data_IF_401814278620
#
_entry.id   IF_401814278620
#
_cell.length_a   1.000
_cell.length_b   1.000
_cell.length_c   1.000
_cell.angle_alpha   90.00
_cell.angle_beta   90.00
_cell.angle_gamma   90.00
#
_symmetry.space_group_name_H-M   'P 1'
#
loop_
_entity.id
_entity.type
_entity.pdbx_description
1 polymer ?
#
# COMPACT_ATOMS: atom_id res chain seq x y z
N UNK A 1 16.91 8.56 -1.82
CA UNK A 1 16.84 7.61 -0.64
C UNK A 1 15.40 7.24 -1.19
N UNK A 2 14.03 7.70 -0.81
CA UNK A 2 12.60 7.72 -0.72
C UNK A 2 12.17 7.15 -2.02
N UNK A 3 12.50 7.95 -3.25
CA UNK A 3 11.81 7.46 -4.61
C UNK A 3 12.13 6.22 -4.70
N UNK A 4 13.69 5.68 -4.44
CA UNK A 4 14.01 4.37 -4.95
C UNK A 4 13.24 3.24 -3.96
N UNK A 5 12.69 3.34 -2.76
CA UNK A 5 12.27 2.63 -1.79
C UNK A 5 10.61 2.63 -2.72
N UNK A 6 10.23 3.38 -2.89
CA UNK A 6 8.95 3.19 -4.11
C UNK A 6 9.29 2.60 -5.20
N UNK A 7 10.09 2.93 -5.90
CA UNK A 7 10.35 1.79 -6.68
C UNK A 7 10.20 0.80 -6.64
N UNK A 8 11.26 0.30 -5.64
CA UNK A 8 11.99 -1.23 -5.17
C UNK A 8 10.39 -1.86 -5.25
N UNK A 9 9.40 -1.03 -4.14
CA UNK A 9 8.39 -1.66 -3.47
C UNK A 9 7.31 -1.98 -5.04
N UNK A 10 7.48 -0.88 -5.57
CA UNK A 10 6.85 -0.86 -7.33
C UNK A 10 7.09 -2.00 -8.04
N UNK A 11 8.29 -2.13 -8.13
CA UNK A 11 8.90 -3.77 -8.93
C UNK A 11 8.72 -4.79 -8.16
N UNK A 12 9.04 -4.71 -6.60
CA UNK A 12 8.87 -6.15 -6.11
C UNK A 12 6.92 -6.86 -6.54
N UNK A 13 6.05 -5.83 -5.84
CA UNK A 13 4.80 -5.94 -5.74
C UNK A 13 4.33 -6.58 -7.05
N UNK A 14 4.69 -5.32 -8.42
CA UNK A 14 4.35 -6.15 -9.68
C UNK A 14 4.85 -7.51 -9.93
N UNK A 15 6.11 -7.66 -9.88
CA UNK A 15 6.64 -9.09 -10.41
C UNK A 15 6.15 -10.13 -9.20
N UNK A 16 5.74 -10.02 -8.03
CA UNK A 16 5.30 -11.00 -6.82
C UNK A 16 4.09 -11.63 -8.07
N UNK A 17 2.90 -10.53 -8.01
CA UNK A 17 1.81 -10.70 -8.27
C UNK A 17 2.01 -11.45 -9.55
N UNK A 18 2.79 -11.14 -10.64
CA UNK A 18 2.75 -11.90 -11.73
C UNK A 18 3.87 -13.23 -11.61
N UNK A 19 4.86 -13.12 -10.69
CA UNK A 19 5.11 -14.79 -10.51
C UNK A 19 4.20 -15.73 -9.50
N UNK A 20 3.23 -14.82 -8.71
CA UNK A 20 2.01 -15.84 -8.48
C UNK A 20 0.90 -16.53 -9.42
N UNK A 21 0.87 -15.87 -10.30
CA UNK A 21 0.29 -16.06 -11.81
C UNK A 21 0.99 -17.07 -12.35
N UNK A 22 2.12 -16.92 -12.66
CA UNK A 22 3.00 -18.25 -13.12
C UNK A 22 2.87 -19.41 -12.44
N UNK A 23 3.13 -19.18 -11.54
CA UNK A 23 3.48 -20.60 -10.62
C UNK A 23 2.18 -21.29 -10.39
N UNK A 24 0.41 -20.75 -10.30
CA UNK A 24 -0.60 -21.37 -9.87
C UNK A 24 -1.29 -21.73 -11.32
N UNK A 25 -0.88 -22.59 -11.95
CA UNK A 25 -1.11 -23.24 -13.41
C UNK A 25 -2.78 -22.86 -13.37
N UNK A 26 -3.68 -23.09 -12.45
CA UNK A 26 -5.27 -23.24 -12.52
C UNK A 26 -5.19 -21.81 -12.59
N UNK A 27 -4.72 -20.68 -12.55
CA UNK A 27 -4.81 -18.99 -12.58
C UNK A 27 -4.37 -19.08 -13.96
N UNK A 28 -3.32 -19.25 -14.45
CA UNK A 28 -3.07 -19.29 -16.07
C UNK A 28 -3.81 -19.97 -17.12
N UNK A 29 -4.51 -21.00 -16.44
CA UNK A 29 -5.34 -21.69 -17.09
C UNK A 29 -6.53 -21.10 -17.49
N UNK A 30 -6.98 -20.41 -16.59
CA UNK A 30 -8.41 -19.43 -16.59
C UNK A 30 -8.15 -18.36 -17.03
N UNK A 31 -7.20 -17.38 -16.94
CA UNK A 31 -7.26 -16.48 -17.10
C UNK A 31 -5.53 -16.34 -17.74
N UNK A 32 -5.32 -16.91 -19.19
CA UNK A 32 -4.29 -17.09 -20.05
C UNK A 32 -2.66 -15.66 -19.93
N UNK A 33 -4.09 -14.43 -19.79
CA UNK A 33 -3.04 -12.86 -19.44
C UNK A 33 -2.89 -12.36 -17.72
N UNK A 34 -2.71 -13.37 -16.67
CA UNK A 34 -2.55 -13.34 -15.50
C UNK A 34 -1.39 -12.27 -15.34
N UNK A 35 -0.41 -13.26 -16.36
CA UNK A 35 0.91 -12.91 -15.94
C UNK A 35 1.15 -11.26 -16.38
N UNK A 36 0.43 -10.92 -17.19
CA UNK A 36 1.04 -9.57 -18.29
C UNK A 36 0.10 -8.77 -17.51
N UNK A 37 -1.29 -8.81 -16.51
CA UNK A 37 -2.10 -8.01 -15.80
C UNK A 37 -1.29 -7.18 -14.74
N UNK A 38 -0.85 -7.23 -14.10
CA UNK A 38 -0.14 -6.83 -12.71
C UNK A 38 1.01 -5.63 -13.79
N UNK A 39 1.54 -6.00 -14.70
CA UNK A 39 2.45 -5.12 -15.69
C UNK A 39 1.29 -3.98 -16.42
N UNK A 40 0.33 -4.46 -17.15
CA UNK A 40 -0.76 -2.92 -17.48
C UNK A 40 -1.61 -2.70 -16.28
N UNK A 41 -1.51 -2.94 -15.28
CA UNK A 41 -2.33 -2.15 -14.37
C UNK A 41 -0.89 -0.78 -14.20
N UNK A 42 0.37 -1.25 -13.90
CA UNK A 42 1.39 -0.46 -13.72
C UNK A 42 1.60 0.48 -14.83
N UNK A 43 1.01 0.07 -16.28
CA UNK A 43 0.79 0.91 -17.77
C UNK A 43 -0.08 2.50 -17.07
N UNK A 44 -1.25 1.68 -16.92
CA UNK A 44 -2.59 2.33 -16.44
C UNK A 44 -2.15 3.24 -15.00
N UNK A 45 -1.46 3.39 -13.88
CA UNK A 45 -1.71 3.90 -13.16
C UNK A 45 -0.93 5.04 -13.80
N UNK A 46 0.32 5.20 -14.52
CA UNK A 46 0.74 6.18 -15.06
C UNK A 46 -0.34 7.27 -15.91
N UNK A 47 -1.36 6.75 -16.92
CA UNK A 47 -2.55 7.11 -17.31
C UNK A 47 -3.03 7.93 -16.21
N UNK A 48 -3.85 7.68 -15.49
CA UNK A 48 -4.41 8.06 -14.42
C UNK A 48 -3.62 9.11 -13.36
N UNK A 49 -2.70 8.90 -13.01
CA UNK A 49 -1.86 10.06 -12.32
C UNK A 49 -1.92 11.19 -13.38
N UNK A 50 -1.09 11.11 -14.72
CA UNK A 50 -1.39 12.04 -15.17
C UNK A 50 -2.43 13.20 -15.34
N UNK A 51 -3.60 12.25 -15.67
CA UNK A 51 -4.95 12.86 -15.28
C UNK A 51 -5.36 13.31 -14.18
N UNK A 52 -4.88 12.81 -13.02
CA UNK A 52 -5.00 12.80 -11.43
C UNK A 52 -4.40 14.48 -11.61
N UNK A 53 -3.34 14.62 -11.68
CA UNK A 53 -2.09 15.84 -11.99
C UNK A 53 -3.13 17.02 -11.99
N UNK A 54 -3.79 16.81 -13.12
CA UNK A 54 -4.76 18.25 -13.71
C UNK A 54 -6.03 18.96 -12.73
N UNK A 55 -6.16 17.85 -11.38
CA UNK A 55 -7.23 17.94 -10.59
C UNK A 55 -6.50 18.63 -9.35
N UNK A 56 -5.36 19.12 -8.99
CA UNK A 56 -4.82 19.54 -8.22
C UNK A 56 -4.62 20.53 -8.11
N UNK A 57 -5.45 21.19 -7.58
CA UNK A 57 -5.86 22.47 -7.68
C UNK A 57 -6.28 23.12 -6.29
N UNK A 58 -5.70 24.43 -5.54
CA UNK A 58 -6.30 25.19 -4.39
C UNK A 58 -7.42 25.88 -4.82
N UNK A 59 -8.76 25.91 -4.56
CA UNK A 59 -9.86 27.39 -4.75
C UNK A 59 -9.08 28.24 -3.88
N UNK A 60 -10.02 29.42 -4.16
CA UNK A 60 -9.57 30.66 -3.43
C UNK A 60 -10.12 30.20 -1.44
N UNK A 61 -9.81 30.21 -0.59
CA UNK A 61 -9.89 29.52 1.11
C UNK A 61 -10.38 28.09 1.25
N UNK A 62 -9.42 27.18 0.22
CA UNK A 62 -9.20 26.23 0.60
C UNK A 62 -7.90 25.66 0.59
N UNK A 63 -7.94 24.45 1.30
CA UNK A 63 -6.86 24.18 1.87
C UNK A 63 -5.82 23.25 0.99
N UNK A 64 -4.03 23.35 1.27
CA UNK A 64 -2.75 22.72 0.36
C UNK A 64 -3.24 21.51 0.48
N UNK A 65 -3.75 20.80 1.77
CA UNK A 65 -3.76 19.16 1.54
C UNK A 65 -5.64 18.56 1.15
N UNK A 66 -6.47 19.56 1.09
CA UNK A 66 -7.97 19.30 -0.11
C UNK A 66 -6.90 19.61 -1.74
N UNK A 67 -6.42 20.25 -2.18
CA UNK A 67 -6.22 20.05 -3.08
C UNK A 67 -5.17 18.85 -3.97
N UNK A 68 -4.19 18.43 -2.91
CA UNK A 68 -3.66 16.78 -2.73
C UNK A 68 -4.56 15.73 -2.92
N UNK A 69 -5.62 16.01 -1.80
CA UNK A 69 -6.69 14.82 -1.97
C UNK A 69 -7.68 15.19 -3.19
N UNK A 70 -8.16 15.85 -3.97
CA UNK A 70 -8.11 16.21 -5.31
C UNK A 70 -7.75 15.33 -5.99
N UNK A 71 -6.47 15.39 -6.39
CA UNK A 71 -5.38 14.73 -7.13
C UNK A 71 -5.57 13.03 -6.86
N UNK A 72 -5.49 12.75 -5.79
CA UNK A 72 -5.46 11.47 -4.90
C UNK A 72 -6.81 10.72 -5.35
N UNK A 73 -7.75 11.56 -5.25
CA UNK A 73 -9.55 11.14 -5.34
C UNK A 73 -9.58 10.63 -6.71
N UNK A 74 -9.03 11.82 -8.10
CA UNK A 74 -9.26 11.78 -9.37
C UNK A 74 -8.76 10.51 -9.76
N UNK A 75 -7.56 10.50 -9.31
CA UNK A 75 -6.44 9.52 -9.44
C UNK A 75 -6.75 7.98 -9.40
N UNK A 76 -7.37 7.66 -8.02
CA UNK A 76 -7.85 6.95 -7.27
C UNK A 76 -9.27 6.25 -8.53
N UNK A 77 -10.16 7.28 -8.55
CA UNK A 77 -11.50 7.13 -9.45
C UNK A 77 -11.24 6.35 -10.76
N UNK A 78 -9.83 7.48 -11.36
CA UNK A 78 -9.96 6.89 -12.98
C UNK A 78 -8.92 5.68 -12.76
N UNK A 79 -8.19 5.07 -11.97
CA UNK A 79 -7.51 4.15 -11.30
C UNK A 79 -8.48 2.67 -11.63
N UNK A 80 -9.88 3.35 -10.71
CA UNK A 80 -10.72 2.10 -10.43
C UNK A 80 -11.38 2.05 -11.59
N UNK A 81 -11.60 2.95 -12.91
CA UNK A 81 -12.64 3.12 -14.17
C UNK A 81 -11.66 1.84 -15.02
N UNK A 82 -10.14 1.97 -14.69
CA UNK A 82 -9.05 1.40 -15.67
C UNK A 82 -8.63 -0.10 -15.16
N UNK A 83 -8.87 -0.24 -14.09
CA UNK A 83 -8.95 -1.58 -13.05
C UNK A 83 -10.29 -2.21 -13.81
N UNK A 84 -11.79 -1.89 -14.16
CA UNK A 84 -13.12 -2.23 -14.33
C UNK A 84 -12.39 -2.69 -16.06
N UNK A 85 -11.76 -1.69 -17.00
CA UNK A 85 -11.48 -2.04 -18.55
C UNK A 85 -10.78 -3.35 -18.40
N UNK A 86 -9.62 -2.98 -17.79
CA UNK A 86 -8.45 -4.32 -18.10
C UNK A 86 -8.89 -5.58 -17.78
N UNK A 87 -9.84 -5.43 -16.30
CA UNK A 87 -10.51 -6.71 -15.87
C UNK A 87 -11.12 -7.49 -16.96
N UNK A 88 -12.32 -6.47 -17.75
CA UNK A 88 -12.84 -7.05 -18.71
C UNK A 88 -12.05 -7.97 -19.84
N UNK A 89 -11.40 -6.67 -20.07
CA UNK A 89 -10.09 -7.34 -21.75
C UNK A 89 -9.36 -8.57 -21.62
N UNK A 90 -8.74 -8.69 -19.89
CA UNK A 90 -7.16 -9.63 -19.56
C UNK A 90 -8.04 -10.69 -18.85
N UNK A 91 -8.90 -10.01 -17.93
CA UNK A 91 -9.45 -11.60 -16.83
C UNK A 91 -11.09 -11.93 -16.99
N UNK A 92 -11.16 -11.59 -18.18
CA UNK A 92 -13.03 -12.21 -18.95
C UNK A 92 -13.94 -11.11 -17.95
N UNK A 93 -13.79 -10.25 -17.57
CA UNK A 93 -14.93 -9.46 -16.46
C UNK A 93 -15.38 -10.22 -15.33
N UNK A 94 -14.21 -11.31 -14.52
CA UNK A 94 -14.70 -11.54 -13.47
C UNK A 94 -14.72 -10.59 -12.23
N UNK A 95 -15.27 -10.96 -11.81
CA UNK A 95 -16.08 -10.01 -10.54
C UNK A 95 -15.21 -10.17 -9.40
N UNK A 96 -15.06 -11.77 -8.84
CA UNK A 96 -13.65 -11.42 -8.19
C UNK A 96 -12.24 -11.15 -8.38
N UNK A 97 -11.95 -10.76 -9.20
CA UNK A 97 -10.60 -10.42 -9.64
C UNK A 97 -10.66 -8.69 -9.30
N UNK A 98 -11.87 -8.01 -10.27
CA UNK A 98 -12.27 -6.84 -9.81
C UNK A 98 -12.50 -6.38 -8.77
N UNK A 99 -13.33 -7.15 -7.71
CA UNK A 99 -13.64 -6.90 -6.13
C UNK A 99 -12.07 -6.64 -5.79
N UNK A 100 -10.93 -7.80 -5.60
CA UNK A 100 -9.68 -8.06 -5.98
C UNK A 100 -8.71 -6.52 -5.27
N UNK A 101 -8.81 -5.79 -7.02
CA UNK A 101 -8.25 -5.10 -7.22
C UNK A 101 -8.52 -3.80 -6.61
N UNK A 102 -10.25 -3.54 -6.83
CA UNK A 102 -10.60 -2.48 -5.99
C UNK A 102 -10.62 -2.15 -4.45
N UNK A 103 -10.56 -3.56 -3.77
CA UNK A 103 -10.09 -3.53 -2.53
C UNK A 103 -8.70 -3.51 -1.99
N UNK A 104 -7.30 -4.07 -3.04
CA UNK A 104 -6.46 -2.82 -2.84
C UNK A 104 -6.15 -1.80 -2.91
N UNK A 105 -7.15 -1.01 -3.85
CA UNK A 105 -7.17 0.51 -3.85
C UNK A 105 -8.13 1.28 -2.59
N UNK A 106 -8.97 0.28 -2.41
CA UNK A 106 -9.46 1.23 -0.83
C UNK A 106 -8.61 0.90 0.15
N UNK A 107 -8.35 -0.11 0.74
CA UNK A 107 -6.51 -0.60 2.11
C UNK A 107 -5.92 0.64 2.06
N UNK A 108 -5.56 0.99 0.40
CA UNK A 108 -4.58 2.00 0.54
C UNK A 108 -4.79 3.78 1.00
N UNK A 109 -6.81 3.82 0.03
CA UNK A 109 -7.14 5.27 0.83
C UNK A 109 -7.37 5.36 2.29
N UNK A 110 -7.95 4.02 2.87
CA UNK A 110 -7.69 3.89 4.24
C UNK A 110 -6.51 4.51 4.75
N UNK A 111 -5.35 3.58 4.60
CA UNK A 111 -4.07 3.37 5.07
C UNK A 111 -3.51 5.44 5.21
N UNK A 112 -3.90 6.08 4.11
CA UNK A 112 -3.49 7.78 3.64
C UNK A 112 -4.43 8.34 4.84
N UNK A 113 -5.76 8.08 4.70
CA UNK A 113 -6.46 8.91 6.09
C UNK A 113 -6.06 8.62 6.87
N UNK A 114 -6.15 7.04 7.21
CA UNK A 114 -5.68 6.76 8.73
C UNK A 114 -3.64 7.40 9.25
N UNK A 115 -3.03 7.95 8.31
CA UNK A 115 -2.07 8.56 8.24
C UNK A 115 -2.05 9.83 8.26
N UNK A 116 -3.07 10.57 7.53
CA UNK A 116 -3.20 11.87 7.68
C UNK A 116 -3.76 12.33 9.58
N UNK A 117 -4.97 11.44 9.68
CA UNK A 117 -5.59 11.92 10.79
C UNK A 117 -4.20 12.05 12.43
N UNK A 118 -3.64 10.62 12.59
CA UNK A 118 -2.42 10.65 12.93
C UNK A 118 -1.35 11.57 12.78
N UNK A 119 -0.63 12.57 12.04
CA UNK A 119 0.00 13.37 11.51
C UNK A 119 -0.23 14.83 11.03
N UNK A 120 -1.49 15.28 11.18
CA UNK A 120 -1.90 16.51 10.88
C UNK A 120 -2.16 17.36 11.99
N UNK A 121 -1.62 18.05 12.25
CA UNK A 121 -1.78 19.27 13.69
C UNK A 121 -3.41 19.78 13.72
N UNK A 122 -4.03 19.04 12.61
CA UNK A 122 -5.66 19.96 12.40
C UNK A 122 -6.78 18.64 13.72
N UNK A 123 -5.72 17.29 13.65
CA UNK A 123 -6.87 16.31 14.48
C UNK A 123 -6.35 16.55 16.15
N UNK A 124 -6.88 15.74 16.27
CA UNK A 124 -6.60 15.38 17.60
C UNK A 124 -5.72 14.47 18.09
N UNK A 125 -4.96 13.78 17.74
CA UNK A 125 -3.85 12.61 18.30
C UNK A 125 -2.57 13.89 17.88
N UNK A 126 -2.21 14.46 17.46
CA UNK A 126 -1.62 15.41 17.04
C UNK A 126 -1.49 16.54 17.92
N UNK A 127 -2.48 17.42 18.56
CA UNK A 127 -3.20 18.28 19.08
C UNK A 127 -2.54 17.74 20.54
N UNK A 128 -3.09 16.76 20.82
CA UNK A 128 -2.99 15.70 22.66
C UNK A 128 -1.28 15.51 22.40
N UNK A 129 -0.27 15.27 21.46
CA UNK A 129 0.85 15.29 22.02
C UNK A 129 1.51 16.89 22.05
N UNK A 130 0.99 18.07 21.14
CA UNK A 130 1.49 19.35 21.24
C UNK A 130 0.91 19.62 22.66
N UNK A 131 -0.14 19.14 23.20
CA UNK A 131 -0.59 20.12 24.80
C UNK A 131 0.41 19.42 25.48
N UNK A 132 0.32 18.00 25.57
CA UNK A 132 1.34 17.25 26.20
C UNK A 132 3.26 18.31 26.45
N UNK A 133 3.21 18.64 25.81
CA UNK A 133 4.33 19.13 25.26
C UNK A 133 4.26 20.72 26.79
N UNK A 134 3.61 21.15 27.01
CA UNK A 134 3.18 22.32 28.33
C UNK A 134 3.19 21.52 29.64
N UNK A 135 3.65 19.94 29.84
CA UNK A 135 4.15 19.58 31.29
C UNK A 135 5.58 18.98 31.04
N UNK A 136 6.31 19.28 29.84
CA UNK A 136 7.86 18.82 29.78
C UNK A 136 7.76 17.97 28.82
N UNK A 137 9.47 17.64 28.29
CA UNK A 137 9.72 17.14 26.91
C UNK A 137 9.67 15.07 27.20
N UNK A 138 9.59 14.84 28.61
CA UNK A 138 8.87 13.18 29.06
C UNK A 138 7.93 13.16 28.59
N UNK A 139 6.95 14.07 29.21
CA UNK A 139 5.46 13.78 28.57
C UNK A 139 5.08 13.65 27.22
N UNK A 140 5.93 14.96 26.60
CA UNK A 140 5.66 14.27 25.06
C UNK A 140 6.14 13.30 24.40
N UNK A 141 7.34 12.80 24.71
CA UNK A 141 7.89 11.57 24.28
C UNK A 141 6.91 10.51 24.36
N UNK A 142 6.35 10.19 25.92
CA UNK A 142 5.37 9.32 26.03
C UNK A 142 4.47 9.51 25.43
N UNK A 143 4.10 10.55 25.00
CA UNK A 143 2.44 10.78 24.22
C UNK A 143 2.62 10.23 22.92
N UNK A 144 4.01 10.90 22.37
CA UNK A 144 4.49 11.05 20.89
C UNK A 144 4.74 9.27 20.77
N UNK A 145 4.86 8.32 21.81
CA UNK A 145 4.99 7.13 21.53
C UNK A 145 3.83 6.43 21.62
N UNK A 146 2.93 6.88 22.51
CA UNK A 146 1.76 6.25 22.82
C UNK A 146 0.89 6.56 21.35
N UNK A 147 0.87 7.54 20.75
CA UNK A 147 -0.16 8.19 20.01
C UNK A 147 0.74 6.94 18.36
N UNK A 148 2.02 6.67 17.95
CA UNK A 148 2.62 6.38 17.44
C UNK A 148 1.86 4.95 17.15
N UNK A 149 2.11 4.10 18.55
CA UNK A 149 1.59 2.72 18.85
C UNK A 149 0.12 2.34 18.20
N UNK A 150 -1.10 3.29 18.72
CA UNK A 150 -2.03 3.59 18.81
C UNK A 150 -2.82 3.65 16.77
N UNK A 151 -1.98 4.42 16.34
CA UNK A 151 -1.98 4.84 14.68
C UNK A 151 -1.59 2.98 14.14
N UNK A 152 -0.46 2.30 14.78
CA UNK A 152 -0.80 1.12 13.82
C UNK A 152 -2.23 0.11 13.74
N UNK A 153 -2.70 0.30 14.29
CA UNK A 153 -3.89 -0.42 14.69
C UNK A 153 -4.78 -0.27 13.49
N UNK A 154 -5.32 0.74 13.15
CA UNK A 154 -6.38 0.89 12.08
C UNK A 154 -5.57 0.18 10.47
N UNK A 155 -4.49 1.29 9.98
CA UNK A 155 -3.27 0.29 9.14
C UNK A 155 -3.82 -1.07 9.08
N UNK A 156 -3.21 -1.87 10.32
CA UNK A 156 -3.47 -3.55 10.43
C UNK A 156 -4.88 -3.64 10.43
N UNK A 157 -5.91 -3.48 10.60
CA UNK A 157 -6.64 -3.47 10.24
C UNK A 157 -7.38 -3.55 8.74
N UNK A 158 -7.10 -2.34 7.95
CA UNK A 158 -7.50 -2.31 6.85
C UNK A 158 -6.72 -3.30 6.52
N UNK A 159 -5.42 -3.57 6.37
CA UNK A 159 -4.67 -4.59 5.66
C UNK A 159 -5.31 -6.12 5.31
N UNK A 160 -5.98 -6.20 6.89
CA UNK A 160 -6.23 -7.87 7.32
C UNK A 160 -7.77 -8.00 6.48
N UNK A 161 -8.54 -6.71 6.85
CA UNK A 161 -9.90 -6.87 5.90
C UNK A 161 -9.39 -7.00 4.53
N UNK A 162 -8.61 -6.16 3.97
CA UNK A 162 -8.46 -6.66 2.57
C UNK A 162 -8.00 -7.48 1.98
N UNK A 163 -6.69 -8.32 2.99
CA UNK A 163 -6.84 -9.36 2.71
C UNK A 163 -7.77 -10.88 2.47
N UNK A 164 -8.32 -10.40 3.69
CA UNK A 164 -9.56 -11.63 3.42
C UNK A 164 -10.94 -11.39 2.33
N UNK A 165 -11.28 -9.98 2.62
CA UNK A 165 -11.95 -9.60 1.21
C UNK A 165 -11.48 -9.77 0.16
N UNK A 166 -10.00 -9.87 -0.27
CA UNK A 166 -9.50 -10.29 -1.74
C UNK A 166 -9.08 -11.68 -2.03
N UNK A 167 -8.76 -12.47 -1.20
CA UNK A 167 -8.82 -13.95 -1.06
C UNK A 167 -10.16 -14.57 -1.13
N UNK A 168 -11.04 -14.01 -0.23
CA UNK A 168 -12.38 -14.85 -0.43
C UNK A 168 -12.90 -14.13 -1.70
N UNK A 169 -13.39 -12.74 -2.24
CA UNK A 169 -13.54 -12.96 -3.66
C UNK A 169 -12.91 -13.48 -4.52
N UNK A 170 -12.10 -14.04 -5.27
CA UNK A 170 -11.17 -14.53 -5.90
C UNK A 170 -11.42 -15.94 -6.02
N UNK A 171 -11.12 -16.63 -4.51
CA UNK A 171 -11.22 -17.76 -3.89
C UNK A 171 -12.58 -18.40 -4.37
N UNK A 172 -13.71 -17.90 -4.39
CA UNK A 172 -14.92 -18.05 -4.47
C UNK A 172 -15.68 -18.72 -5.15
N UNK A 173 -15.53 -20.03 -5.20
CA UNK A 173 -16.66 -21.09 -5.90
C UNK A 173 -17.90 -21.40 -5.62
N UNK A 174 -18.68 -20.47 -4.73
CA UNK A 174 -20.21 -20.48 -4.13
C UNK A 174 -19.95 -20.79 -3.41
N UNK A 175 -21.24 -21.00 -2.21
CA UNK A 175 -21.73 -21.28 -0.71
C UNK A 175 -21.92 -22.19 -0.38
N UNK A 176 -21.70 -23.39 -1.03
CA UNK A 176 -21.22 -25.04 -0.60
C UNK A 176 -19.93 -25.36 -0.24
N UNK A 177 -19.02 -24.51 -0.68
CA UNK A 177 -17.44 -25.24 -0.87
C UNK A 177 -16.45 -23.82 -0.38
N UNK A 178 -15.60 -24.14 0.66
CA UNK A 178 -14.63 -23.06 1.08
C UNK A 178 -13.94 -22.92 0.01
N UNK A 179 -13.43 -21.78 0.06
CA UNK A 179 -12.63 -20.41 -0.99
C UNK A 179 -11.59 -21.59 -1.52
N UNK A 180 -11.45 -21.41 -3.13
CA UNK A 180 -9.92 -22.42 -3.13
C UNK A 180 -8.31 -21.14 -3.02
N UNK A 181 -8.02 -21.92 -2.01
CA UNK A 181 -6.86 -20.88 -1.95
C UNK A 181 -5.83 -20.92 -2.65
N UNK A 182 -5.76 -21.69 -3.79
CA UNK A 182 -4.48 -20.84 -4.96
C UNK A 182 -5.02 -19.80 -5.53
N UNK A 183 -6.50 -19.96 -5.95
CA UNK A 183 -6.96 -18.43 -6.50
C UNK A 183 -7.23 -17.18 -5.50
N UNK A 184 -7.25 -17.58 -3.97
CA UNK A 184 -7.37 -17.06 -3.35
C UNK A 184 -6.11 -16.06 -3.01
N UNK A 185 -5.14 -16.73 -2.87
CA UNK A 185 -3.59 -16.59 -2.76
C UNK A 185 -3.50 -15.30 -4.02
N UNK A 186 -3.34 -15.73 -5.14
CA UNK A 186 -3.12 -14.94 -6.34
C UNK A 186 -4.51 -13.52 -6.18
N UNK A 187 -5.78 -13.63 -5.62
CA UNK A 187 -6.19 -12.34 -5.16
C UNK A 187 -5.98 -11.62 -4.21
N UNK A 188 -5.10 -11.64 -3.19
CA UNK A 188 -4.12 -11.20 -2.59
C UNK A 188 -3.29 -10.12 -3.16
N UNK A 189 -2.55 -11.39 -4.36
CA UNK A 189 -1.38 -10.43 -5.11
C UNK A 189 -2.07 -9.22 -5.79
N UNK A 190 -3.19 -9.60 -6.26
CA UNK A 190 -4.13 -8.84 -7.75
C UNK A 190 -4.32 -7.36 -6.63
N UNK A 191 -4.67 -7.68 -5.22
CA UNK A 191 -5.24 -6.67 -4.33
C UNK A 191 -3.66 -5.56 -4.38
N UNK A 192 -2.62 -6.50 -3.79
CA UNK A 192 -0.87 -5.73 -3.67
C UNK A 192 -1.00 -5.21 -5.22
N UNK A 193 -0.99 -5.64 -6.57
CA UNK A 193 -0.91 -4.99 -7.66
C UNK A 193 -1.87 -4.07 -8.05
N UNK A 194 -2.81 -3.44 -7.63
CA UNK A 194 -3.88 -2.63 -7.67
C UNK A 194 -3.28 -1.71 -6.72
N UNK A 195 -3.18 -1.61 -5.89
CA UNK A 195 -2.75 -0.22 -4.76
C UNK A 195 -1.08 0.80 -6.11
N UNK A 196 -0.96 -0.20 -6.58
CA UNK A 196 0.03 0.68 -7.88
C UNK A 196 -0.34 1.76 -8.23
N UNK A 197 -2.19 1.86 -9.19
CA UNK A 197 -2.36 2.30 -9.72
C UNK A 197 -2.87 4.08 -9.50
N UNK A 198 -2.51 4.13 -7.91
CA UNK A 198 -2.17 5.06 -7.16
C UNK A 198 -0.92 5.49 -7.33
N UNK A 199 0.44 4.99 -6.95
CA UNK A 199 1.98 5.29 -6.40
C UNK A 199 2.55 7.07 -7.39
N UNK A 200 2.10 6.68 -9.08
CA UNK A 200 2.35 7.88 -9.27
C UNK A 200 1.91 9.23 -8.71
N UNK A 201 0.77 9.10 -8.05
CA UNK A 201 0.28 10.84 -7.50
C UNK A 201 0.91 10.68 -6.25
N UNK A 202 1.16 9.02 -5.49
CA UNK A 202 1.76 9.37 -3.90
C UNK A 202 3.16 10.07 -4.08
N UNK A 203 3.87 9.56 -5.30
CA UNK A 203 5.43 9.93 -5.26
C UNK A 203 5.18 11.35 -5.57
N UNK A 204 4.34 12.09 -6.13
CA UNK A 204 4.08 13.47 -6.28
C UNK A 204 3.79 14.46 -5.08
N UNK A 205 2.97 13.47 -4.21
CA UNK A 205 2.49 14.34 -2.90
C UNK A 205 3.58 14.07 -2.12
N UNK A 206 4.69 12.98 -2.30
CA UNK A 206 5.79 12.88 -1.47
C UNK A 206 6.88 14.38 -1.82
N UNK A 207 7.35 14.02 -3.12
CA UNK A 207 7.98 15.19 -3.82
C UNK A 207 7.77 16.64 -3.25
N UNK A 208 6.38 16.83 -3.23
CA UNK A 208 5.87 18.08 -2.52
C UNK A 208 6.79 18.22 -1.22
N UNK A 209 6.95 18.06 -0.06
CA UNK A 209 7.49 17.72 0.67
C UNK A 209 8.65 18.63 1.13
N UNK A 210 9.85 17.82 0.39
CA UNK A 210 11.18 18.30 0.54
C UNK A 210 11.23 19.90 -0.23
N UNK A 211 10.37 19.78 -1.41
CA UNK A 211 10.74 21.08 -2.48
C UNK A 211 10.07 22.16 -1.04
N UNK A 212 8.91 22.24 -0.43
CA UNK A 212 8.55 22.92 0.51
C UNK A 212 9.49 23.57 1.66
N UNK A 213 9.83 22.49 2.35
CA UNK A 213 11.10 22.60 3.32
C UNK A 213 12.14 23.13 2.94
N UNK A 214 12.75 22.96 1.77
CA UNK A 214 14.11 23.83 1.13
C UNK A 214 13.71 25.08 1.04
N UNK A 215 12.41 25.30 0.18
CA UNK A 215 11.82 26.39 -0.24
C UNK A 215 11.88 27.62 0.94
N UNK A 216 11.14 26.60 2.45
CA UNK A 216 10.92 27.63 3.61
C UNK A 216 12.81 28.14 4.06
N UNK A 217 13.80 27.10 4.09
CA UNK A 217 15.21 27.14 4.28
C UNK A 217 15.86 28.05 3.61
N UNK A 218 15.76 28.14 2.22
CA UNK A 218 15.80 29.42 1.32
C UNK A 218 15.75 30.83 1.85
N UNK A 219 13.89 30.50 2.16
CA UNK A 219 13.50 31.77 2.93
C UNK A 219 14.47 32.46 3.97
N UNK A 220 14.54 31.55 5.04
CA UNK A 220 15.18 32.21 6.25
C UNK A 220 16.82 32.21 5.76
N UNK A 221 17.43 32.13 4.88
CA UNK A 221 18.94 32.02 4.99
C UNK A 221 19.10 33.33 4.25
N UNK A 222 18.44 33.48 3.29
CA UNK A 222 18.15 35.01 2.14
C UNK A 222 17.88 36.08 3.20
N UNK A 223 17.25 35.98 4.54
CA UNK A 223 17.03 37.02 5.14
C UNK A 223 15.58 37.29 4.19
N UNK A 224 14.58 36.75 3.99
CA UNK A 224 13.36 37.27 3.03
C UNK A 224 12.62 38.09 4.49
N UNK A 225 11.82 38.83 3.77
CA UNK A 225 10.71 39.19 4.73
C UNK A 225 9.53 37.96 5.15
N UNK A 226 8.79 38.26 6.68
CA UNK A 226 8.03 37.56 7.35
C UNK A 226 6.77 37.22 6.41
N UNK A 227 6.60 37.91 5.04
CA UNK A 227 5.36 37.30 4.18
C UNK A 227 5.50 36.33 3.37
N UNK A 228 7.34 35.79 3.36
CA UNK A 228 7.38 34.89 2.54
C UNK A 228 7.22 33.77 3.72
N UNK A 229 7.67 33.57 4.77
CA UNK A 229 7.55 32.77 5.67
C UNK A 229 5.95 32.16 6.21
N UNK A 230 5.45 33.42 6.24
CA UNK A 230 4.18 33.34 6.28
C UNK A 230 3.55 32.50 4.95
N UNK A 231 3.57 32.27 4.23
CA UNK A 231 3.88 31.11 2.65
C UNK A 231 4.43 30.17 2.81
N UNK A 232 5.95 29.89 3.63
CA UNK A 232 6.44 28.40 2.94
C UNK A 232 5.90 27.64 4.25
N UNK A 233 5.80 28.09 5.54
CA UNK A 233 5.77 27.80 6.63
C UNK A 233 4.30 26.47 6.71
N UNK A 234 3.14 27.14 5.98
CA UNK A 234 2.20 26.53 6.10
C UNK A 234 2.33 25.58 5.37
N UNK A 235 3.14 25.69 3.85
CA UNK A 235 3.35 24.24 2.70
C UNK A 235 4.75 23.26 3.68
N UNK A 236 5.16 23.65 4.35
CA UNK A 236 5.75 22.68 5.28
C UNK A 236 5.80 22.13 5.67
N UNK A 237 4.46 22.30 6.66
CA UNK A 237 3.48 21.71 7.37
C UNK A 237 3.11 20.24 6.99
N UNK A 238 2.26 20.94 5.58
CA UNK A 238 1.19 20.08 4.93
C UNK A 238 2.62 19.11 4.20
N UNK A 239 4.01 19.62 3.68
CA UNK A 239 5.03 18.51 3.51
C UNK A 239 5.24 17.51 4.78
N UNK A 240 5.25 17.63 6.04
CA UNK A 240 5.39 16.64 6.94
C UNK A 240 4.75 15.66 7.19
N UNK A 241 2.84 16.12 6.82
CA UNK A 241 1.96 15.51 6.86
C UNK A 241 2.31 14.39 5.17
N UNK A 242 2.45 14.73 4.24
CA UNK A 242 2.54 13.80 3.08
C UNK A 242 3.63 13.60 3.15
N UNK A 243 4.84 13.34 3.12
CA UNK A 243 5.95 12.46 3.92
C UNK A 243 5.56 11.16 4.86
N UNK A 244 4.75 11.46 5.88
CA UNK A 244 4.09 10.15 6.69
C UNK A 244 3.40 9.55 5.80
N UNK A 245 2.28 10.31 4.80
CA UNK A 245 1.25 9.41 4.46
C UNK A 245 2.18 8.60 3.15
N UNK A 246 2.86 9.20 2.69
CA UNK A 246 4.23 8.02 1.53
C UNK A 246 4.39 7.01 2.56
N UNK A 247 5.65 7.16 3.13
CA UNK A 247 5.88 6.33 4.50
C UNK A 247 4.72 4.78 4.58
N UNK A 248 3.62 5.57 4.97
CA UNK A 248 2.65 4.59 5.33
C UNK A 248 1.93 4.03 4.48
N UNK A 249 2.34 4.55 2.85
CA UNK A 249 2.02 3.51 1.74
C UNK A 249 3.06 2.70 1.54
N UNK A 250 4.47 3.28 1.07
CA UNK A 250 5.00 2.03 1.62
C UNK A 250 5.46 0.95 2.17
N UNK A 251 5.38 1.02 3.63
CA UNK A 251 4.81 0.29 4.41
C UNK A 251 3.56 -0.95 4.17
N UNK A 252 1.95 -0.02 3.77
CA UNK A 252 1.01 -0.79 3.66
C UNK A 252 1.34 -1.85 2.13
N UNK A 253 1.67 -1.12 1.42
CA UNK A 253 2.12 -1.77 -0.28
C UNK A 253 2.81 -3.26 -0.14
N UNK A 254 4.37 -2.80 1.03
CA UNK A 254 5.29 -3.71 1.26
C UNK A 254 4.53 -4.59 2.38
N UNK A 255 3.89 -4.64 3.16
CA UNK A 255 2.88 -5.90 3.87
C UNK A 255 2.47 -6.61 2.72
N UNK A 256 1.61 -5.92 2.20
CA UNK A 256 0.74 -7.10 0.88
C UNK A 256 1.46 -7.57 0.06
N UNK A 257 2.78 -7.10 -0.90
CA UNK A 257 3.45 -7.57 -1.37
C UNK A 257 4.18 -8.39 -0.88
N UNK A 258 5.01 -8.94 0.17
CA UNK A 258 5.51 -9.46 1.33
C UNK A 258 4.70 -11.07 1.34
N UNK A 259 3.17 -10.84 1.37
CA UNK A 259 2.31 -11.26 1.35
C UNK A 259 2.27 -12.38 0.06
N UNK A 260 1.96 -11.58 -1.00
CA UNK A 260 2.34 -12.22 -1.81
C UNK A 260 3.61 -12.81 -2.84
N UNK A 261 4.47 -12.20 -1.92
CA UNK A 261 6.16 -13.15 -2.32
C UNK A 261 6.05 -14.31 -1.23
N UNK A 262 5.59 -13.95 -0.21
CA UNK A 262 5.48 -15.30 0.47
C UNK A 262 4.61 -16.06 0.40
N UNK A 263 3.48 -16.42 -0.66
CA UNK A 263 2.82 -17.01 -1.49
C UNK A 263 3.11 -17.63 -2.28
N UNK A 264 4.67 -16.78 -3.54
CA UNK A 264 5.08 -16.97 -4.26
C UNK A 264 6.04 -18.24 -3.99
N UNK A 265 6.88 -17.97 -2.79
CA UNK A 265 7.98 -18.74 -2.07
C UNK A 265 7.29 -19.90 -1.92
N UNK A 266 6.18 -20.07 -1.24
CA UNK A 266 5.51 -21.18 -1.01
C UNK A 266 5.34 -22.56 -1.92
N UNK A 267 4.65 -21.61 -3.38
CA UNK A 267 4.34 -22.24 -4.85
C UNK A 267 5.68 -22.81 -5.39
N UNK A 268 7.12 -22.00 -4.70
CA UNK A 268 8.23 -22.41 -5.95
C UNK A 268 8.92 -23.23 -4.88
N UNK A 269 9.07 -22.94 -3.69
CA UNK A 269 9.68 -24.36 -2.89
C UNK A 269 8.91 -25.56 -3.42
N UNK A 270 7.58 -25.82 -3.05
CA UNK A 270 6.91 -26.67 -3.42
C UNK A 270 7.06 -27.49 -4.53
N UNK A 271 7.72 -26.56 -5.96
CA UNK A 271 7.68 -26.81 -7.10
C UNK A 271 9.25 -27.30 -7.05
N UNK A 272 9.91 -27.09 -6.21
CA UNK A 272 11.16 -27.71 -6.20
C UNK A 272 11.51 -28.83 -5.56
N UNK A 273 11.16 -28.99 -4.51
CA UNK A 273 10.77 -30.44 -3.81
C UNK A 273 10.14 -31.24 -4.51
N UNK A 274 9.02 -31.07 -5.27
CA UNK A 274 8.62 -31.55 -6.46
C UNK A 274 9.56 -32.54 -8.02
N UNK A 275 10.68 -31.22 -8.26
CA UNK A 275 11.55 -31.67 -9.02
C UNK A 275 12.28 -32.37 -8.75
N UNK A 276 13.07 -32.28 -7.25
CA UNK A 276 13.48 -33.05 -6.45
C UNK A 276 13.76 -34.38 -5.36
N UNK A 277 11.81 -34.96 -6.36
CA UNK A 277 11.36 -36.41 -6.01
C UNK A 277 11.00 -36.50 -4.89
N UNK A 278 11.08 -35.58 -3.93
CA UNK A 278 10.80 -36.05 -2.35
C UNK A 278 9.23 -35.46 -1.74
N UNK A 279 8.31 -34.64 -2.23
CA UNK A 279 6.97 -33.99 -1.55
C UNK A 279 5.94 -33.54 -2.82
N UNK A 280 5.23 -34.09 -2.53
CA UNK A 280 3.88 -33.32 -3.47
C UNK A 280 3.16 -32.06 -2.66
N UNK A 281 2.38 -30.88 -3.18
CA UNK A 281 2.17 -29.95 -3.05
C UNK A 281 1.38 -30.20 -1.46
N UNK A 282 0.79 -30.89 -1.40
CA UNK A 282 -0.09 -31.30 0.52
C UNK A 282 0.92 -31.31 0.98
N UNK A 283 1.80 -32.26 0.71
CA UNK A 283 2.35 -32.52 1.48
C UNK A 283 3.68 -31.61 2.37
N UNK A 284 4.22 -30.57 1.38
CA UNK A 284 4.76 -29.26 1.56
C UNK A 284 4.36 -28.70 2.16
N UNK A 285 3.20 -28.38 2.26
CA UNK A 285 2.27 -27.13 2.90
C UNK A 285 1.87 -28.13 4.58
N UNK A 286 1.37 -28.81 4.70
CA UNK A 286 1.49 -29.30 5.83
C UNK A 286 2.93 -29.80 6.70
N UNK A 287 3.72 -29.31 6.23
CA UNK A 287 5.31 -28.89 6.90
C UNK A 287 5.08 -27.29 7.16
N UNK A 288 4.55 -26.53 6.85
CA UNK A 288 4.75 -25.05 7.00
C UNK A 288 3.75 -24.02 7.61
N UNK A 289 3.24 -25.32 8.61
CA UNK A 289 1.73 -24.82 9.79
C UNK A 289 2.56 -24.43 10.98
N UNK A 290 1.94 -23.58 11.63
CA UNK A 290 2.10 -23.53 13.18
C UNK A 290 2.73 -24.48 14.20
N UNK A 291 1.98 -25.36 14.17
CA UNK A 291 2.17 -26.78 14.45
C UNK A 291 3.42 -27.61 14.63
N UNK A 292 4.27 -27.17 13.79
CA UNK A 292 5.64 -27.69 13.32
C UNK A 292 6.95 -26.71 14.52
N UNK A 293 7.52 -27.03 14.93
CA UNK A 293 8.37 -26.01 15.84
C UNK A 293 9.24 -25.24 15.43
N UNK A 294 10.13 -25.71 14.05
CA UNK A 294 10.71 -24.93 12.99
C UNK A 294 10.31 -23.81 12.39
N UNK A 295 8.97 -24.01 12.67
CA UNK A 295 8.58 -22.97 11.76
C UNK A 295 7.97 -21.55 12.89
N UNK A 296 7.50 -22.38 13.92
CA UNK A 296 7.44 -21.17 14.69
C UNK A 296 9.20 -20.64 15.61
N UNK A 297 10.02 -21.46 15.55
CA UNK A 297 11.35 -20.63 15.98
C UNK A 297 11.81 -19.80 14.89
N UNK A 298 11.73 -20.10 13.31
CA UNK A 298 11.85 -19.19 12.28
C UNK A 298 10.67 -17.99 12.55
N UNK A 299 9.40 -17.69 12.63
CA UNK A 299 8.43 -16.97 13.27
C UNK A 299 8.90 -16.07 13.94
N UNK A 300 10.05 -16.78 15.47
CA UNK A 300 10.16 -15.72 16.78
C UNK A 300 11.77 -14.77 16.34
N UNK A 301 12.08 -15.88 15.14
CA UNK A 301 13.67 -15.15 15.04
C UNK A 301 13.16 -14.45 14.13
N UNK A 302 12.41 -14.28 13.28
CA UNK A 302 12.02 -13.15 11.54
C UNK A 302 11.45 -11.94 12.59
N UNK A 303 10.92 -12.44 13.53
CA UNK A 303 10.04 -11.34 14.05
C UNK A 303 10.89 -10.51 14.97
N UNK A 304 12.35 -10.96 15.50
CA UNK A 304 13.34 -10.27 15.90
C UNK A 304 14.19 -9.64 15.11
N UNK A 305 14.39 -9.67 13.85
CA UNK A 305 15.65 -8.54 13.01
C UNK A 305 14.94 -7.69 13.09
N UNK A 306 13.82 -7.22 12.97
CA UNK A 306 13.14 -5.61 12.82
C UNK A 306 13.76 -4.63 13.88
N UNK A 307 13.82 -5.31 15.31
CA UNK A 307 14.53 -4.81 16.39
C UNK A 307 15.87 -5.02 16.72
#
# INVERSE_FOLDING_TARGET
GMAADLFETYVVTAVSAMLLAYLISSVTNLYPNAILFPLVICGWAIVATLIGVVFVRMRPGGSIMGALYQGLAATTIVGIVGLYVLNYYLMNGNTGIFVAAVVGLVVMVLIVLATDYYTNARFSPTRHIAESAQAGAGTTVIAGLGVGLEASWIKGLSIVGGVLVAYTAVGWNGWTTAPDPSLGLYGIGIAAASMLAVTGMIISIDAFGPITDNAGGIAEMAGLPKEARDVTDPLDAVGNTTKAITKGYAVGSAVLAALALFAAYTFAAARAWKGAGLLDWNLFTSQLTLNQPLVVAGLIVGALLPF
#
